data_IF_514305975844
#
_entry.id   IF_514305975844
#
_cell.length_a   1.000
_cell.length_b   1.000
_cell.length_c   1.000
_cell.angle_alpha   90.00
_cell.angle_beta   90.00
_cell.angle_gamma   90.00
#
_symmetry.space_group_name_H-M   'P 1'
#
loop_
_entity.id
_entity.type
_entity.pdbx_description
1 polymer ?
#
# COMPACT_ATOMS: atom_id res chain seq x y z
N UNK A 1 35.29 27.40 15.12
CA UNK A 1 34.50 28.05 13.89
C UNK A 1 33.56 26.84 13.75
N UNK A 2 32.44 27.49 13.72
CA UNK A 2 31.07 26.41 13.85
C UNK A 2 30.12 26.16 12.03
N UNK A 3 29.84 25.90 11.80
CA UNK A 3 28.70 25.25 10.74
C UNK A 3 28.58 23.93 10.22
N UNK A 4 27.50 23.66 10.95
CA UNK A 4 26.37 22.28 10.47
C UNK A 4 25.65 23.23 9.29
N UNK A 5 25.94 21.93 8.84
CA UNK A 5 24.55 22.08 7.26
C UNK A 5 24.66 22.17 6.09
N UNK A 6 25.01 20.56 5.94
CA UNK A 6 24.57 19.74 4.31
C UNK A 6 23.06 19.10 4.50
N UNK A 7 22.11 19.38 4.36
CA UNK A 7 20.48 19.05 4.63
C UNK A 7 20.46 17.67 2.93
N UNK A 8 21.47 16.64 3.38
CA UNK A 8 21.33 15.27 2.47
C UNK A 8 19.63 15.12 2.29
N UNK A 9 18.73 16.37 1.05
CA UNK A 9 17.69 15.62 0.66
C UNK A 9 18.15 14.46 -0.51
N UNK A 10 17.95 12.94 0.46
CA UNK A 10 17.54 12.01 -0.19
C UNK A 10 16.27 12.70 -1.27
N UNK A 11 17.21 11.81 -2.63
CA UNK A 11 15.46 12.60 -3.66
C UNK A 11 14.68 10.87 -3.52
N UNK A 12 13.90 10.96 -2.46
CA UNK A 12 13.05 9.72 -2.25
C UNK A 12 12.69 9.40 -3.76
N UNK A 13 12.58 7.96 -4.54
CA UNK A 13 12.82 8.02 -5.95
C UNK A 13 11.19 8.00 -6.02
N UNK A 14 10.75 8.81 -7.01
CA UNK A 14 9.10 9.20 -7.32
C UNK A 14 8.59 7.98 -7.81
N UNK A 15 7.51 7.49 -6.42
CA UNK A 15 7.32 6.10 -6.34
C UNK A 15 6.64 5.58 -7.78
N UNK A 16 8.11 4.54 -8.61
CA UNK A 16 7.36 4.08 -9.55
C UNK A 16 6.09 3.68 -9.66
N UNK A 17 4.89 3.62 -10.36
CA UNK A 17 4.16 3.08 -10.14
C UNK A 17 3.78 1.27 -10.19
N UNK A 18 3.74 0.67 -9.52
CA UNK A 18 4.05 -0.43 -9.15
C UNK A 18 3.02 -0.91 -9.88
N UNK A 19 2.90 -1.80 -9.92
CA UNK A 19 1.90 -3.06 -10.74
C UNK A 19 1.82 -3.91 -9.33
N UNK A 20 0.41 -4.44 -8.96
CA UNK A 20 -0.02 -5.25 -8.59
C UNK A 20 1.46 -7.00 -8.49
N UNK A 21 1.75 -7.11 -7.29
CA UNK A 21 2.91 -8.34 -7.19
C UNK A 21 2.12 -9.26 -7.39
N UNK A 22 1.22 -9.82 -7.57
CA UNK A 22 0.27 -11.06 -7.64
C UNK A 22 0.07 -11.01 -9.09
N UNK A 23 -1.00 -10.32 -9.68
CA UNK A 23 -1.17 -10.02 -10.90
C UNK A 23 -0.72 -9.48 -12.48
N UNK A 24 0.18 -8.56 -11.56
CA UNK A 24 0.79 -7.13 -12.61
C UNK A 24 -0.15 -6.55 -12.89
N UNK A 25 -1.31 -6.34 -12.56
CA UNK A 25 -2.17 -5.06 -13.00
C UNK A 25 -1.93 -3.81 -11.62
N UNK A 26 -2.22 -2.88 -12.92
CA UNK A 26 -2.01 -1.29 -12.01
C UNK A 26 -3.42 -1.00 -11.69
N UNK A 27 -3.29 -1.54 -10.06
CA UNK A 27 -4.80 -0.47 -9.52
C UNK A 27 -5.04 0.58 -9.27
N UNK A 28 -6.21 1.08 -8.40
CA UNK A 28 -6.70 2.06 -8.47
C UNK A 28 -5.85 2.85 -6.88
N UNK A 29 -5.40 4.22 -6.77
CA UNK A 29 -4.85 4.66 -5.61
C UNK A 29 -5.86 4.97 -4.56
N UNK A 30 -5.39 4.66 -3.22
CA UNK A 30 -6.47 4.59 -1.96
C UNK A 30 -5.61 5.58 -1.25
N UNK A 31 -6.54 6.11 -0.07
CA UNK A 31 -5.39 6.56 0.70
C UNK A 31 -5.74 5.48 2.30
N UNK A 32 -4.48 5.34 2.75
CA UNK A 32 -4.30 4.47 3.72
C UNK A 32 -5.93 4.17 4.72
N UNK A 33 -6.15 5.30 5.04
CA UNK A 33 -7.72 4.95 6.03
C UNK A 33 -8.65 4.00 5.39
N UNK A 34 -8.57 3.35 4.02
CA UNK A 34 -9.28 2.61 3.39
C UNK A 34 -9.01 1.13 3.41
N UNK A 35 -7.81 0.96 3.21
CA UNK A 35 -7.20 -0.47 3.88
C UNK A 35 -7.26 -0.68 5.44
N UNK A 36 -7.08 0.26 6.04
CA UNK A 36 -6.81 0.48 7.83
C UNK A 36 -8.47 0.28 8.33
N UNK A 37 -9.66 0.81 7.55
CA UNK A 37 -10.75 0.61 8.18
C UNK A 37 -11.55 -0.80 7.73
N UNK A 38 -10.66 -1.60 6.57
CA UNK A 38 -11.21 -2.65 6.35
C UNK A 38 -10.36 -4.04 6.60
N UNK A 39 -9.48 -4.05 6.91
CA UNK A 39 -8.53 -5.05 7.85
C UNK A 39 -8.85 -5.43 8.96
N UNK A 40 -8.92 -6.74 9.18
CA UNK A 40 -9.44 -6.84 10.41
C UNK A 40 -8.32 -6.59 11.51
N UNK A 41 -8.66 -6.45 12.86
CA UNK A 41 -7.71 -6.23 13.87
C UNK A 41 -6.28 -7.25 13.86
N UNK A 42 -6.63 -8.32 13.74
CA UNK A 42 -5.30 -8.87 13.46
C UNK A 42 -4.52 -8.57 12.42
N UNK A 43 -4.77 -7.75 11.97
CA UNK A 43 -4.15 -7.70 10.00
C UNK A 43 -3.76 -6.12 10.02
N UNK A 44 -4.07 -5.15 11.38
CA UNK A 44 -4.24 -3.89 11.00
C UNK A 44 -2.95 -2.98 11.39
N UNK A 45 -1.59 -4.23 11.62
CA UNK A 45 -0.49 -3.26 11.32
C UNK A 45 0.74 -3.80 10.21
N UNK A 46 -0.23 -4.91 9.45
CA UNK A 46 0.15 -4.79 8.18
C UNK A 46 -0.06 -3.42 7.24
N UNK A 47 -0.90 -2.24 7.69
CA UNK A 47 -1.34 -1.06 7.28
C UNK A 47 -0.55 -0.01 7.55
N UNK A 48 0.43 0.70 6.93
CA UNK A 48 1.84 1.40 7.16
C UNK A 48 1.23 2.71 7.17
N UNK A 49 1.23 3.19 8.15
CA UNK A 49 1.09 5.03 8.46
C UNK A 49 2.02 5.55 6.76
N UNK A 50 0.83 6.71 6.42
CA UNK A 50 1.87 7.50 5.35
C UNK A 50 1.78 7.28 4.38
N UNK A 51 1.22 5.67 4.09
CA UNK A 51 1.63 5.05 2.93
C UNK A 51 0.57 5.02 2.20
N UNK A 52 0.86 5.49 0.08
CA UNK A 52 -0.66 5.64 -0.34
C UNK A 52 -0.68 3.93 -0.78
N UNK A 53 -1.51 3.63 -0.67
CA UNK A 53 -1.66 2.05 -1.17
C UNK A 53 -2.73 1.92 -2.72
N UNK A 54 -2.98 1.16 -3.14
CA UNK A 54 -3.36 0.97 -4.37
C UNK A 54 -4.58 -0.72 -4.67
N UNK A 55 -5.88 -0.33 -4.50
CA UNK A 55 -6.54 -1.32 -5.00
C UNK A 55 -6.30 -2.04 -6.33
N UNK A 56 -6.02 -3.26 -5.97
CA UNK A 56 -6.59 -4.04 -7.02
C UNK A 56 -7.81 -4.49 -7.42
N UNK A 57 -8.43 -4.59 -8.24
CA UNK A 57 -9.61 -4.72 -8.95
C UNK A 57 -9.93 -6.21 -9.85
N UNK A 58 -8.92 -6.70 -9.80
CA UNK A 58 -8.39 -8.18 -10.92
C UNK A 58 -9.38 -9.13 -9.94
N UNK A 59 -10.77 -9.27 -10.69
CA UNK A 59 -11.15 -10.76 -10.11
C UNK A 59 -10.52 -12.05 -9.76
N UNK A 60 -10.19 -12.97 -8.66
CA UNK A 60 -9.43 -14.09 -8.37
C UNK A 60 -8.13 -13.64 -8.35
N UNK A 61 -7.56 -12.38 -7.97
CA UNK A 61 -6.30 -11.81 -7.57
C UNK A 61 -6.48 -11.94 -5.81
N UNK A 62 -5.91 -12.59 -5.05
CA UNK A 62 -5.70 -12.95 -3.71
C UNK A 62 -5.58 -11.17 -2.80
N UNK A 63 -4.56 -10.56 -3.53
CA UNK A 63 -4.02 -9.45 -3.24
C UNK A 63 -5.42 -8.07 -3.54
N UNK A 64 -5.88 -7.93 -2.32
CA UNK A 64 -6.42 -6.27 -2.36
C UNK A 64 -6.18 -5.28 -2.36
N UNK A 65 -5.35 -5.28 -1.49
CA UNK A 65 -4.40 -3.44 -2.01
C UNK A 65 -3.06 -4.21 -1.76
N UNK A 66 -2.17 -2.97 -2.18
CA UNK A 66 -0.83 -3.00 -2.37
C UNK A 66 0.00 -1.62 -2.16
N UNK A 67 1.29 -1.48 -1.67
CA UNK A 67 1.66 -0.27 -1.29
C UNK A 67 1.99 0.39 -2.70
N UNK A 68 1.88 1.82 -3.01
CA UNK A 68 2.01 2.76 -4.07
C UNK A 68 3.83 2.53 -4.31
N UNK A 69 4.21 2.92 -3.09
CA UNK A 69 6.14 2.69 -3.14
C UNK A 69 5.83 2.16 -1.36
N UNK A 70 7.42 1.76 -0.96
CA UNK A 70 7.78 1.51 -0.20
C UNK A 70 8.22 -0.23 0.28
N UNK A 71 8.57 -0.36 1.30
CA UNK A 71 8.56 -1.97 1.65
C UNK A 71 7.34 -2.66 2.63
N UNK A 72 6.15 -1.66 2.77
CA UNK A 72 4.69 -2.53 3.02
C UNK A 72 4.16 -3.67 2.38
N UNK A 73 4.04 -4.47 3.65
CA UNK A 73 3.20 -5.58 2.91
C UNK A 73 1.84 -5.78 2.24
N UNK A 74 1.37 -6.44 1.14
CA UNK A 74 0.38 -6.30 0.50
C UNK A 74 -0.81 -7.07 1.44
N UNK A 75 -2.11 -6.43 1.18
CA UNK A 75 -3.21 -6.98 1.97
C UNK A 75 -3.77 -7.39 1.01
N UNK A 76 -3.95 -9.24 1.13
CA UNK A 76 -5.07 -9.92 0.67
C UNK A 76 -6.28 -10.03 1.26
N UNK A 77 -6.91 -10.69 0.55
CA UNK A 77 -8.64 -10.60 0.96
C UNK A 77 -9.54 -11.27 2.08
N UNK A 78 -8.14 -12.45 2.25
CA UNK A 78 -8.57 -13.14 4.03
C UNK A 78 -7.97 -12.00 5.03
N UNK A 79 -7.02 -11.18 5.07
CA UNK A 79 -6.78 -10.13 5.82
C UNK A 79 -8.18 -9.05 6.10
N UNK A 80 -9.44 -8.88 5.79
CA UNK A 80 -10.38 -7.97 5.26
C UNK A 80 -11.16 -8.38 6.25
N UNK A 81 -12.52 -7.68 6.94
CA UNK A 81 -13.38 -7.96 7.77
C UNK A 81 -14.98 -8.19 7.04
N UNK A 82 -14.60 -7.47 5.13
CA UNK A 82 -15.62 -7.53 4.75
C UNK A 82 -14.88 -8.23 3.32
N UNK A 83 -15.64 -9.03 2.40
CA UNK A 83 -15.66 -9.63 1.17
C UNK A 83 -15.63 -7.95 -0.03
N UNK A 84 -14.77 -8.04 -0.31
CA UNK A 84 -14.68 -6.76 -1.39
C UNK A 84 -15.57 -7.30 -3.05
N UNK A 85 -16.55 -6.81 -2.48
CA UNK A 85 -17.67 -6.99 -3.71
C UNK A 85 -17.40 -6.85 -5.38
N UNK A 86 -16.52 -6.00 -5.69
CA UNK A 86 -15.71 -5.37 -6.80
C UNK A 86 -14.34 -6.82 -7.42
N UNK A 87 -14.49 -7.89 -6.48
CA UNK A 87 -13.54 -8.90 -7.02
C UNK A 87 -14.54 -9.95 -7.50
#
# INVERSE_FOLDING_TARGET
>A
MGKHACCSNDPTPPAAKRPCPACGHTGRRVPEETPAALVRPEAAGRVAPGVRYRFCATAGCPVVYYPEAGEAAPVEAAALRVPVGQK
#
